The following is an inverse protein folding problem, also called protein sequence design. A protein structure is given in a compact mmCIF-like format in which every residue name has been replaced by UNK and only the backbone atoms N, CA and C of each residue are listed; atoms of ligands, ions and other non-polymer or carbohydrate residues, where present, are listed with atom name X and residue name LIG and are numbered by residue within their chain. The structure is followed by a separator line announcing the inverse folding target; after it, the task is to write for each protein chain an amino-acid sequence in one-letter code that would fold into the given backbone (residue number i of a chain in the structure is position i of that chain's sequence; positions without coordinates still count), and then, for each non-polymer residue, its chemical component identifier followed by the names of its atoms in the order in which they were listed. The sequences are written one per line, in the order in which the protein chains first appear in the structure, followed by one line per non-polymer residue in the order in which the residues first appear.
data_IF_095229514418
#
_entry.id   IF_095229514418
#
_cell.length_a   1.000
_cell.length_b   1.000
_cell.length_c   1.000
_cell.angle_alpha   90.00
_cell.angle_beta   90.00
_cell.angle_gamma   90.00
#
_symmetry.space_group_name_H-M   'P 1'
#
loop_
_entity.id
_entity.type
_entity.pdbx_description
1 polymer ?
#
# COMPACT_ATOMS: atom_id res chain seq x y z
N UNK A 1 -14.64 14.97 -60.33
CA UNK A 1 -14.24 13.68 -59.50
C UNK A 1 -13.31 14.03 -58.35
N UNK A 2 -14.27 14.52 -57.01
CA UNK A 2 -13.62 14.91 -56.34
C UNK A 2 -13.89 14.22 -54.84
N UNK A 3 -12.83 13.51 -54.38
CA UNK A 3 -12.73 12.33 -53.10
C UNK A 3 -12.53 13.33 -52.58
N UNK A 4 -13.46 13.73 -50.96
CA UNK A 4 -13.64 14.20 -49.83
C UNK A 4 -12.90 13.47 -48.90
N UNK A 5 -11.67 12.99 -48.32
CA UNK A 5 -10.97 12.51 -47.54
C UNK A 5 -11.10 12.90 -46.40
N UNK A 6 -12.06 12.47 -45.83
CA UNK A 6 -12.51 12.75 -44.09
C UNK A 6 -11.61 12.52 -43.05
N UNK A 7 -10.54 13.44 -42.68
CA UNK A 7 -9.76 13.04 -41.53
C UNK A 7 -10.59 13.18 -40.30
N UNK A 8 -10.88 11.54 -39.40
CA UNK A 8 -11.20 11.01 -38.37
C UNK A 8 -10.02 11.75 -37.03
N UNK A 9 -9.90 13.15 -36.74
CA UNK A 9 -8.89 12.95 -35.08
C UNK A 9 -9.57 12.09 -34.05
N UNK A 10 -9.09 10.91 -34.16
CA UNK A 10 -9.16 9.77 -32.91
C UNK A 10 -8.64 10.81 -32.20
N UNK A 11 -9.28 11.85 -31.05
CA UNK A 11 -8.85 11.89 -29.65
C UNK A 11 -8.62 10.28 -29.10
N UNK A 12 -7.87 10.85 -28.47
CA UNK A 12 -6.88 9.48 -27.82
C UNK A 12 -7.61 9.73 -26.17
N UNK A 13 -8.68 9.44 -25.54
CA UNK A 13 -9.41 9.10 -24.77
C UNK A 13 -8.24 9.01 -23.42
N UNK A 14 -7.61 9.88 -22.85
CA UNK A 14 -7.42 10.00 -21.95
C UNK A 14 -7.90 9.28 -20.76
N UNK A 15 -7.20 8.15 -20.38
CA UNK A 15 -8.02 6.97 -18.95
C UNK A 15 -8.12 7.67 -17.69
N UNK A 16 -9.47 8.53 -17.91
CA UNK A 16 -9.91 9.10 -16.46
C UNK A 16 -9.24 8.30 -15.11
N UNK A 17 -8.45 8.84 -14.29
CA UNK A 17 -8.36 8.39 -12.68
C UNK A 17 -9.79 8.70 -12.40
N UNK A 18 -10.56 7.85 -12.01
CA UNK A 18 -11.65 8.21 -11.42
C UNK A 18 -11.49 7.90 -9.78
N UNK A 19 -11.73 9.16 -8.77
CA UNK A 19 -11.56 8.83 -7.25
C UNK A 19 -12.84 9.31 -6.60
N UNK A 20 -13.39 7.98 -6.82
CA UNK A 20 -14.62 8.47 -6.38
C UNK A 20 -15.05 8.09 -4.96
N UNK A 21 -14.12 7.60 -4.23
CA UNK A 21 -14.25 6.88 -3.18
C UNK A 21 -12.84 7.71 -2.40
N UNK A 22 -12.94 7.96 -0.94
CA UNK A 22 -11.94 8.39 -0.57
C UNK A 22 -11.20 7.27 -0.14
N UNK A 23 -11.42 6.17 -0.09
CA UNK A 23 -10.77 4.78 0.29
C UNK A 23 -9.93 4.19 -0.83
N UNK A 24 -10.49 4.66 -2.26
CA UNK A 24 -9.96 3.47 -3.75
C UNK A 24 -9.88 4.68 -4.62
N UNK A 25 -8.80 3.71 -4.82
CA UNK A 25 -8.13 3.94 -6.10
C UNK A 25 -7.95 3.36 -7.60
N UNK A 26 -8.76 4.17 -8.53
CA UNK A 26 -8.69 3.10 -9.65
C UNK A 26 -7.44 3.59 -10.88
N UNK A 27 -6.47 2.37 -10.89
CA UNK A 27 -5.64 3.20 -12.21
C UNK A 27 -5.51 1.76 -13.23
N UNK A 28 -6.13 2.42 -14.25
CA UNK A 28 -6.36 2.22 -15.33
C UNK A 28 -5.46 0.53 -15.95
N UNK A 29 -4.21 0.96 -15.69
CA UNK A 29 -2.98 -0.05 -15.59
C UNK A 29 -1.85 -0.63 -14.71
N UNK A 30 -2.20 -0.06 -13.73
CA UNK A 30 -2.20 -0.42 -12.57
C UNK A 30 -2.67 -1.07 -11.60
N UNK A 31 -4.16 -1.32 -11.28
CA UNK A 31 -4.71 -2.04 -10.72
C UNK A 31 -6.00 -0.88 -10.27
N UNK A 32 -6.01 -1.27 -8.97
CA UNK A 32 -7.07 -0.79 -7.72
C UNK A 32 -6.27 -1.13 -6.49
N UNK A 33 -6.40 0.20 -5.57
CA UNK A 33 -5.71 0.51 -4.43
C UNK A 33 -7.11 0.29 -3.21
N UNK A 34 -6.96 -0.34 -2.63
CA UNK A 34 -8.82 -0.16 -1.88
C UNK A 34 -7.94 -0.15 -0.54
N UNK A 35 -8.18 0.94 0.42
CA UNK A 35 -7.67 1.29 1.64
C UNK A 35 -9.31 0.41 2.82
N UNK A 36 -10.51 0.53 2.49
CA UNK A 36 -11.82 0.57 3.11
C UNK A 36 -11.35 -0.59 4.49
N UNK A 37 -10.70 -1.83 4.28
CA UNK A 37 -11.07 -2.48 5.34
C UNK A 37 -9.18 -2.37 6.50
N UNK A 38 -8.73 -0.97 6.33
CA UNK A 38 -7.81 -0.54 7.33
C UNK A 38 -8.47 0.52 8.05
N UNK A 39 -9.86 1.13 7.53
CA UNK A 39 -10.00 2.26 8.19
C UNK A 39 -11.25 1.49 9.79
N UNK A 40 -10.74 1.68 10.44
CA UNK A 40 -11.74 1.30 11.93
C UNK A 40 -13.08 2.55 11.48
N UNK A 41 -14.16 1.73 11.92
CA UNK A 41 -15.37 2.69 11.80
C UNK A 41 -16.20 2.87 13.44
N UNK A 42 -15.10 2.23 14.60
CA UNK A 42 -15.44 2.41 15.40
C UNK A 42 -15.07 4.46 16.41
N UNK A 43 -14.72 5.37 15.57
CA UNK A 43 -15.00 6.43 15.58
C UNK A 43 -13.56 6.87 16.47
N UNK A 44 -12.54 5.24 16.60
CA UNK A 44 -10.96 5.97 16.77
C UNK A 44 -10.39 5.24 15.41
N UNK A 45 -8.73 6.31 15.75
CA UNK A 45 -8.02 6.16 14.35
C UNK A 45 -7.48 4.59 14.38
N UNK A 46 -7.28 4.42 13.11
CA UNK A 46 -6.43 2.67 12.71
C UNK A 46 -4.99 2.91 13.29
N UNK A 47 -4.72 3.93 13.33
CA UNK A 47 -3.14 4.04 14.05
C UNK A 47 -2.90 5.37 14.88
N UNK A 48 -3.34 5.24 16.28
CA UNK A 48 -2.86 5.97 17.21
C UNK A 48 -1.66 6.74 17.61
N UNK A 49 -1.28 7.73 18.36
CA UNK A 49 -0.27 8.07 18.53
C UNK A 49 1.18 7.36 18.29
N UNK A 50 1.39 8.03 16.83
CA UNK A 50 2.74 7.76 16.67
C UNK A 50 3.52 8.50 16.59
N UNK A 51 4.26 8.85 17.24
CA UNK A 51 5.43 9.33 17.28
C UNK A 51 6.72 9.25 16.30
N UNK A 52 7.55 10.50 16.20
CA UNK A 52 7.78 10.62 14.75
C UNK A 52 9.69 10.00 15.07
N UNK A 53 10.04 8.72 14.37
CA UNK A 53 11.50 8.57 14.83
C UNK A 53 12.95 9.41 15.24
N UNK A 54 12.73 10.66 14.63
CA UNK A 54 13.33 11.57 15.20
C UNK A 54 13.40 12.27 16.36
N UNK A 55 12.22 12.35 17.24
CA UNK A 55 11.81 12.37 18.15
C UNK A 55 10.92 13.94 17.73
N UNK A 56 10.08 14.20 18.42
CA UNK A 56 8.99 15.39 18.01
C UNK A 56 7.95 15.44 19.31
N UNK A 57 7.30 16.60 20.19
CA UNK A 57 6.60 17.11 20.97
C UNK A 57 5.42 16.77 20.43
N UNK A 58 5.24 16.19 19.18
CA UNK A 58 3.70 15.70 18.76
C UNK A 58 3.95 14.50 18.78
N UNK A 59 2.67 13.66 18.24
CA UNK A 59 2.09 12.35 18.02
C UNK A 59 1.24 12.84 17.48
N UNK A 60 0.64 11.47 16.47
CA UNK A 60 -0.12 11.43 14.85
C UNK A 60 -1.02 10.34 15.05
N UNK A 61 -2.48 10.57 14.73
CA UNK A 61 -3.35 9.97 14.66
C UNK A 61 -3.71 9.73 13.18
N UNK A 62 -4.04 8.66 12.62
CA UNK A 62 -4.59 8.32 11.02
C UNK A 62 -5.32 7.14 11.15
N UNK A 63 -7.01 7.74 10.44
CA UNK A 63 -7.93 6.34 9.84
C UNK A 63 -7.44 7.06 8.82
N UNK A 64 -7.54 5.96 7.63
CA UNK A 64 -7.98 5.84 6.45
C UNK A 64 -9.64 5.39 6.32
N UNK A 65 -9.81 6.25 5.25
CA UNK A 65 -11.46 5.75 4.81
C UNK A 65 -12.19 6.43 5.80
N UNK A 66 -11.93 6.38 7.20
CA UNK A 66 -13.32 6.45 7.60
C UNK A 66 -12.98 7.77 9.13
N UNK A 67 -13.73 8.83 8.95
CA UNK A 67 -13.87 10.13 10.20
C UNK A 67 -13.09 9.26 11.43
N UNK A 68 -12.53 9.74 12.47
CA UNK A 68 -12.37 9.56 13.83
C UNK A 68 -12.52 11.09 14.75
N UNK A 69 -12.85 10.48 15.85
CA UNK A 69 -12.49 11.98 16.74
C UNK A 69 -11.52 11.97 17.66
N UNK A 70 -11.02 12.83 18.01
CA UNK A 70 -10.01 12.96 19.53
C UNK A 70 -9.95 13.93 19.95
N UNK A 71 -10.11 14.07 21.27
CA UNK A 71 -9.65 15.54 21.95
C UNK A 71 -8.27 15.97 21.80
N UNK A 72 -8.40 17.61 21.90
CA UNK A 72 -9.49 18.35 22.45
C UNK A 72 -10.04 19.03 20.45
N UNK A 73 -9.28 18.54 19.86
CA UNK A 73 -9.72 19.62 18.73
C UNK A 73 -10.22 18.88 17.12
N UNK A 74 -9.88 17.15 17.60
CA UNK A 74 -9.83 16.22 16.30
C UNK A 74 -11.29 16.14 16.03
N UNK A 75 -12.19 16.59 15.22
CA UNK A 75 -13.90 16.11 15.11
C UNK A 75 -13.86 15.74 13.54
N UNK A 76 -14.30 14.59 13.33
CA UNK A 76 -14.42 13.98 11.78
C UNK A 76 -13.40 14.19 10.99
N UNK A 77 -12.28 14.23 11.60
CA UNK A 77 -10.78 13.97 10.85
C UNK A 77 -10.56 12.41 10.50
N UNK A 78 -9.47 12.68 9.67
CA UNK A 78 -8.35 11.55 9.00
C UNK A 78 -7.31 11.76 9.27
N UNK A 79 -6.72 12.64 9.78
CA UNK A 79 -5.34 12.91 10.64
C UNK A 79 -5.40 13.63 11.52
N UNK A 80 -5.22 13.20 12.66
CA UNK A 80 -4.90 14.45 14.01
C UNK A 80 -3.40 14.73 14.34
N UNK A 81 -2.95 15.35 14.67
CA UNK A 81 -1.42 15.52 15.39
C UNK A 81 -2.11 16.52 16.72
N UNK A 82 -1.43 15.55 17.92
CA UNK A 82 -1.55 16.46 19.22
C UNK A 82 -0.47 15.94 20.00
N UNK A 83 0.05 17.08 20.97
CA UNK A 83 1.03 17.57 21.60
C UNK A 83 1.40 16.33 22.74
N UNK A 84 2.66 15.91 23.12
CA UNK A 84 2.38 15.06 23.98
C UNK A 84 2.30 15.24 25.06
N UNK A 85 1.99 16.19 25.64
CA UNK A 85 1.31 16.55 27.20
C UNK A 85 -0.57 16.78 26.68
N UNK A 86 -0.84 15.99 25.34
CA UNK A 86 -2.32 16.34 25.06
C UNK A 86 -3.13 17.87 24.83
N UNK A 87 -2.43 18.74 25.31
CA UNK A 87 -3.24 19.86 25.15
C UNK A 87 -3.11 20.84 24.08
N UNK A 88 -2.18 20.37 23.31
CA UNK A 88 -2.82 21.10 22.15
C UNK A 88 -2.70 19.80 20.71
N UNK A 89 -4.05 20.28 20.22
CA UNK A 89 -4.03 19.03 18.96
C UNK A 89 -4.63 19.92 17.64
N UNK A 90 -4.57 19.55 16.64
CA UNK A 90 -4.72 20.15 15.25
C UNK A 90 -5.03 19.17 14.14
N UNK A 91 -6.37 19.27 13.26
CA UNK A 91 -6.53 18.65 12.22
C UNK A 91 -6.02 18.92 11.35
N UNK A 92 -5.24 17.36 10.58
CA UNK A 92 -4.47 17.62 9.83
C UNK A 92 -5.03 17.33 8.26
N UNK A 93 -6.47 17.25 8.35
CA UNK A 93 -7.08 16.61 6.98
C UNK A 93 -7.97 15.77 7.47
N UNK A 94 -9.61 15.85 6.44
CA UNK A 94 -10.44 15.51 6.53
C UNK A 94 -10.23 14.27 5.19
N UNK A 95 -11.56 13.43 5.06
CA UNK A 95 -12.25 12.65 3.50
C UNK A 95 -12.52 13.45 2.78
N UNK A 96 -12.62 14.56 2.62
CA UNK A 96 -13.26 15.18 1.96
C UNK A 96 -12.21 16.06 1.08
N UNK A 97 -11.45 16.35 1.75
CA UNK A 97 -9.69 16.74 1.25
C UNK A 97 -8.88 15.64 0.85
N UNK A 98 -9.46 14.35 0.43
CA UNK A 98 -8.42 13.71 -0.32
C UNK A 98 -8.03 13.73 -1.52
N UNK A 99 -6.86 13.60 -1.65
CA UNK A 99 -6.29 13.50 -3.40
C UNK A 99 -5.25 12.22 -3.08
N UNK A 100 -5.44 11.93 -4.43
CA UNK A 100 -4.59 10.50 -5.02
C UNK A 100 -3.58 10.38 -5.74
N UNK A 101 -2.56 10.62 -5.46
CA UNK A 101 -1.76 10.00 -7.01
C UNK A 101 -0.96 8.88 -7.11
N UNK A 102 -1.10 8.15 -8.38
CA UNK A 102 -0.46 6.98 -8.41
C UNK A 102 1.33 6.47 -8.68
N UNK A 103 1.78 7.72 -8.47
CA UNK A 103 3.35 7.60 -8.65
C UNK A 103 3.68 8.18 -9.76
N UNK A 104 4.70 8.94 -9.84
CA UNK A 104 5.78 9.67 -11.41
C UNK A 104 6.38 8.05 -11.32
N UNK A 105 5.86 6.92 -12.69
CA UNK A 105 6.91 6.03 -12.93
C UNK A 105 6.35 5.11 -12.68
N UNK A 106 7.29 3.46 -13.01
CA UNK A 106 7.01 2.45 -12.73
C UNK A 106 8.15 2.26 -11.47
N UNK A 107 7.38 1.98 -10.77
CA UNK A 107 8.13 1.80 -9.03
C UNK A 107 7.58 2.96 -8.15
N UNK A 108 7.40 3.89 -8.71
CA UNK A 108 7.09 4.98 -7.41
C UNK A 108 5.58 4.83 -6.57
N UNK A 109 5.85 4.55 -5.44
CA UNK A 109 4.90 4.38 -4.37
C UNK A 109 3.39 5.73 -4.63
N UNK A 110 2.44 5.29 -4.86
CA UNK A 110 1.26 5.57 -4.66
C UNK A 110 1.24 6.37 -3.50
N UNK A 111 0.80 7.74 -3.72
CA UNK A 111 0.56 8.94 -2.39
C UNK A 111 -1.22 9.04 -2.93
N UNK A 112 -1.47 9.13 -1.32
CA UNK A 112 -2.87 9.52 -0.74
C UNK A 112 -2.24 10.60 0.39
N UNK A 113 -3.18 11.93 0.13
CA UNK A 113 -2.80 13.29 1.01
C UNK A 113 -4.54 13.96 1.10
N UNK A 114 -4.22 14.55 2.47
CA UNK A 114 -5.39 15.14 3.14
C UNK A 114 -4.85 16.26 3.25
N UNK A 115 -6.18 17.65 3.43
CA UNK A 115 -5.52 19.14 3.77
C UNK A 115 -6.26 19.48 4.84
N UNK A 116 -6.24 20.62 5.71
CA UNK A 116 -6.94 21.27 6.62
C UNK A 116 -6.17 22.72 6.63
N UNK A 117 -6.80 23.76 5.72
CA UNK A 117 -6.42 25.01 5.55
C UNK A 117 -4.97 25.23 4.81
N UNK A 118 -4.12 25.62 5.50
CA UNK A 118 -3.03 25.53 4.47
C UNK A 118 -1.83 24.15 5.39
N UNK A 119 -2.52 23.44 5.97
CA UNK A 119 -1.72 22.07 6.34
C UNK A 119 -2.32 20.83 5.01
N UNK A 120 -1.16 20.20 5.02
CA UNK A 120 -1.05 19.01 3.81
C UNK A 120 -0.17 17.78 4.20
N UNK A 121 -1.30 16.86 4.77
CA UNK A 121 -0.34 15.49 4.85
C UNK A 121 -0.51 14.88 3.69
N UNK A 122 1.08 13.88 3.63
CA UNK A 122 1.24 12.87 2.74
C UNK A 122 0.89 11.58 3.00
N UNK A 123 0.81 10.40 2.82
CA UNK A 123 0.63 9.60 3.15
C UNK A 123 1.28 8.63 1.56
N UNK A 124 2.54 7.95 1.65
CA UNK A 124 3.01 6.87 0.89
C UNK A 124 2.63 5.70 1.26
N UNK A 125 1.87 5.33 0.52
CA UNK A 125 1.59 3.99 0.18
C UNK A 125 2.82 2.64 0.07
N UNK A 126 3.34 2.14 0.79
CA UNK A 126 4.52 0.93 0.66
C UNK A 126 3.44 -0.03 1.01
N UNK A 127 4.05 -0.68 -0.20
CA UNK A 127 3.03 -2.35 -0.18
C UNK A 127 4.09 -3.41 0.45
N UNK A 128 3.59 -4.22 0.95
CA UNK A 128 3.62 -5.23 1.81
C UNK A 128 3.01 -6.30 1.75
N UNK A 129 3.45 -7.87 1.54
CA UNK A 129 2.78 -8.67 0.95
C UNK A 129 3.11 -9.72 2.41
N UNK A 130 3.90 -9.45 3.01
CA UNK A 130 4.27 -10.39 3.84
C UNK A 130 2.91 -10.01 5.35
N UNK A 131 2.07 -9.36 5.05
CA UNK A 131 0.90 -8.61 5.92
C UNK A 131 1.57 -8.09 7.11
N UNK A 132 2.57 -7.59 6.94
CA UNK A 132 3.09 -5.66 7.70
C UNK A 132 1.56 -5.04 7.32
N UNK A 133 1.58 -4.68 8.62
CA UNK A 133 0.49 -3.65 8.66
C UNK A 133 1.61 -2.30 9.98
N UNK A 134 1.61 -1.14 9.43
CA UNK A 134 1.97 -0.73 9.97
C UNK A 134 1.94 1.42 9.66
N UNK A 135 2.23 2.01 10.33
CA UNK A 135 2.39 3.50 10.01
C UNK A 135 2.95 4.09 10.95
N UNK A 136 4.29 4.99 10.00
CA UNK A 136 5.61 5.18 10.30
C UNK A 136 5.30 7.22 9.93
N UNK A 137 5.17 7.49 10.84
CA UNK A 137 4.71 9.14 10.91
C UNK A 137 5.98 10.03 11.36
N UNK A 138 6.57 10.59 9.93
CA UNK A 138 7.59 11.13 9.95
C UNK A 138 7.82 12.40 10.17
N UNK A 139 6.37 12.87 11.00
CA UNK A 139 6.16 14.54 11.61
C UNK A 139 6.21 15.15 10.46
N UNK A 140 6.70 16.69 10.64
CA UNK A 140 6.72 17.72 9.59
C UNK A 140 7.85 18.58 9.15
N UNK A 141 8.37 17.65 7.83
CA UNK A 141 9.62 17.60 7.38
C UNK A 141 9.58 19.46 7.34
N UNK A 142 8.90 20.14 6.62
CA UNK A 142 8.49 21.54 5.78
C UNK A 142 7.60 22.01 6.84
N UNK A 143 7.30 23.17 7.19
CA UNK A 143 6.66 23.80 7.53
C UNK A 143 4.99 23.59 7.21
N UNK A 144 4.21 23.20 7.68
CA UNK A 144 2.73 22.65 7.37
C UNK A 144 2.64 21.24 6.28
N UNK A 145 3.76 20.60 6.62
CA UNK A 145 3.97 19.68 4.95
C UNK A 145 4.19 18.55 5.63
N UNK A 146 3.45 17.34 6.38
CA UNK A 146 3.51 16.53 7.10
C UNK A 146 4.02 15.20 6.32
N UNK A 147 4.75 14.29 6.56
CA UNK A 147 4.61 13.06 5.95
C UNK A 147 4.72 11.46 6.86
N UNK A 148 3.68 10.67 6.29
CA UNK A 148 3.77 9.48 7.04
C UNK A 148 4.11 8.30 5.80
N UNK A 149 4.55 7.27 6.32
CA UNK A 149 4.33 5.61 5.43
C UNK A 149 3.43 4.81 5.78
N UNK A 150 2.44 4.18 5.12
CA UNK A 150 1.81 3.12 5.59
C UNK A 150 2.08 1.86 4.72
N UNK A 151 2.46 0.96 5.38
CA UNK A 151 3.18 -0.38 5.00
C UNK A 151 2.01 -1.26 5.12
N UNK A 152 1.52 -1.77 4.01
CA UNK A 152 0.53 -2.68 4.27
C UNK A 152 0.23 -3.70 2.91
N UNK A 153 -0.20 -4.87 2.87
CA UNK A 153 -0.71 -5.13 1.64
C UNK A 153 -1.95 -4.70 0.85
N UNK A 154 -2.69 -3.68 1.37
CA UNK A 154 -3.84 -2.66 0.90
C UNK A 154 -3.23 -2.04 0.17
N UNK A 155 -1.92 -1.29 0.87
CA UNK A 155 -0.92 -0.48 -0.17
C UNK A 155 -0.72 -1.02 -1.21
N UNK A 156 -0.64 -2.30 -1.81
CA UNK A 156 -0.10 -2.64 -3.41
C UNK A 156 -1.67 -2.77 -3.77
N UNK A 157 -1.14 -2.09 -5.41
CA UNK A 157 -2.18 -2.55 -6.24
C UNK A 157 -2.82 -3.66 -6.50
N UNK A 158 -4.40 -3.99 -6.32
CA UNK A 158 -5.31 -5.29 -6.59
C UNK A 158 -4.63 -5.87 -4.69
N UNK A 159 -3.51 -5.42 -4.40
CA UNK A 159 -3.45 -6.02 -2.73
C UNK A 159 -4.45 -6.39 -2.00
N UNK A 160 -5.29 -5.60 -1.67
CA UNK A 160 -6.70 -5.91 -0.80
C UNK A 160 -7.92 -6.68 -1.09
N UNK A 161 -8.17 -6.95 -2.67
CA UNK A 161 -8.90 -7.70 -2.92
C UNK A 161 -10.77 -7.59 -2.93
N UNK A 162 -11.49 -6.89 -3.37
CA UNK A 162 -12.67 -6.86 -3.54
C UNK A 162 -12.80 -6.41 -4.83
N UNK A 163 -11.63 -6.37 -6.16
CA UNK A 163 -11.60 -6.62 -7.81
C UNK A 163 -12.23 -7.76 -7.88
N UNK A 164 -13.76 -7.93 -8.66
CA UNK A 164 -14.24 -8.68 -9.45
C UNK A 164 -13.26 -8.45 -10.23
N UNK A 165 -11.77 -9.36 -10.50
CA UNK A 165 -11.36 -9.77 -11.23
C UNK A 165 -12.29 -10.78 -12.57
N UNK A 166 -12.21 -9.51 -13.64
CA UNK A 166 -12.77 -10.27 -14.79
C UNK A 166 -11.27 -10.99 -14.88
N UNK A 167 -11.33 -12.15 -14.72
CA UNK A 167 -10.75 -13.41 -15.05
C UNK A 167 -11.08 -13.78 -16.50
N UNK A 168 -11.02 -12.71 -17.14
CA UNK A 168 -11.16 -13.20 -18.62
C UNK A 168 -10.02 -14.57 -19.15
N UNK A 169 -10.44 -15.61 -18.28
CA UNK A 169 -9.41 -17.16 -18.72
C UNK A 169 -10.31 -17.24 -20.15
N UNK A 170 -9.46 -16.94 -21.04
CA UNK A 170 -9.20 -17.53 -22.40
C UNK A 170 -9.01 -18.73 -21.94
N UNK A 171 -9.59 -19.69 -22.29
CA UNK A 171 -9.77 -20.94 -22.51
C UNK A 171 -9.59 -21.50 -23.49
N UNK A 172 -8.36 -21.04 -23.81
CA UNK A 172 -8.06 -21.66 -25.58
C UNK A 172 -8.02 -23.45 -25.04
N UNK A 173 -9.15 -24.14 -25.45
CA UNK A 173 -9.41 -24.88 -25.42
C UNK A 173 -8.79 -25.65 -26.84
N UNK A 174 -7.64 -25.83 -27.16
CA UNK A 174 -6.71 -26.52 -28.22
C UNK A 174 -7.53 -28.29 -27.98
N UNK A 175 -8.46 -28.54 -28.68
CA UNK A 175 -8.86 -29.97 -28.78
C UNK A 175 -8.15 -31.06 -29.36
N UNK A 176 -7.06 -31.67 -28.63
CA UNK A 176 -6.29 -32.52 -28.76
C UNK A 176 -7.45 -33.63 -29.39
N UNK A 177 -7.02 -34.06 -30.44
CA UNK A 177 -7.82 -35.34 -31.92
C UNK A 177 -7.36 -36.43 -30.67
N UNK A 178 -8.60 -37.09 -30.72
CA UNK A 178 -8.91 -38.81 -30.06
C UNK A 178 -7.64 -39.58 -29.78
N UNK A 179 -7.14 -39.69 -28.63
CA UNK A 179 -6.08 -40.79 -28.07
C UNK A 179 -6.30 -42.79 -29.34
N UNK A 180 -5.62 -43.01 -29.88
CA UNK A 180 -5.86 -44.40 -30.61
C UNK A 180 -5.60 -45.21 -29.68
N UNK A 181 -6.29 -46.31 -29.65
CA UNK A 181 -6.76 -47.66 -28.80
C UNK A 181 -5.78 -48.18 -27.80
N UNK A 182 -5.43 -47.96 -27.11
CA UNK A 182 -4.48 -48.57 -26.16
C UNK A 182 -4.68 -50.22 -26.02
N UNK A 183 -3.39 -50.66 -27.22
CA UNK A 183 -3.20 -52.16 -26.53
C UNK A 183 -3.06 -52.19 -25.16
N UNK A 184 -3.78 -52.94 -24.52
CA UNK A 184 -3.70 -53.73 -23.47
C UNK A 184 -2.34 -54.54 -23.14
N UNK A 185 -1.25 -53.72 -22.57
CA UNK A 185 -0.05 -54.95 -22.37
C UNK A 185 0.66 -54.80 -20.69
N UNK A 186 -0.25 -55.44 -20.64
CA UNK A 186 0.09 -56.78 -18.65
C UNK A 186 1.37 -57.10 -18.60
N UNK A 187 2.05 -56.01 -17.55
CA UNK A 187 3.62 -56.02 -17.15
C UNK A 187 3.58 -56.36 -15.35
N UNK A 188 3.56 -57.38 -14.81
CA UNK A 188 3.71 -57.71 -13.66
C UNK A 188 4.98 -57.03 -12.86
N UNK A 189 5.17 -56.44 -11.59
CA UNK A 189 6.08 -56.52 -10.59
C UNK A 189 6.96 -55.52 -11.19
N UNK A 190 6.80 -54.58 -10.09
CA UNK A 190 8.24 -54.60 -8.97
C UNK A 190 7.94 -53.14 -8.23
N UNK A 191 8.35 -53.74 -6.75
CA UNK A 191 7.99 -52.89 -5.49
C UNK A 191 9.72 -51.69 -5.80
N UNK A 192 9.37 -50.82 -5.36
CA UNK A 192 10.27 -49.69 -4.94
C UNK A 192 9.99 -49.32 -4.03
N UNK A 193 11.27 -49.37 -3.18
CA UNK A 193 11.25 -48.37 -1.45
C UNK A 193 11.18 -47.14 -1.75
N UNK A 194 10.13 -46.49 -1.25
CA UNK A 194 10.86 -45.37 -0.55
C UNK A 194 11.78 -44.88 -0.39
N UNK A 195 12.80 -43.86 -0.31
CA UNK A 195 14.00 -43.66 0.23
C UNK A 195 13.78 -41.52 0.35
N UNK A 196 14.46 -41.66 1.29
CA UNK A 196 14.32 -40.54 2.28
C UNK A 196 14.28 -39.08 1.82
N UNK A 197 13.77 -38.02 2.04
CA UNK A 197 14.59 -36.66 1.98
C UNK A 197 15.31 -36.64 2.55
N UNK A 198 16.37 -35.47 2.38
CA UNK A 198 17.48 -34.81 3.34
C UNK A 198 17.15 -33.23 3.08
N UNK A 199 16.91 -32.48 3.69
CA UNK A 199 17.14 -31.14 3.69
C UNK A 199 18.19 -30.66 4.04
N UNK A 200 18.93 -30.29 3.51
CA UNK A 200 20.59 -29.51 3.52
C UNK A 200 20.19 -27.59 4.21
N UNK A 201 20.25 -28.17 5.40
CA UNK A 201 20.02 -26.75 5.90
C UNK A 201 21.69 -25.63 5.74
N UNK A 202 21.65 -24.44 5.49
CA UNK A 202 22.60 -23.30 5.15
C UNK A 202 22.59 -23.26 6.55
N UNK A 203 23.83 -23.04 7.44
CA UNK A 203 24.08 -22.22 8.42
C UNK A 203 24.50 -20.81 7.87
N UNK A 204 23.54 -19.55 7.95
CA UNK A 204 24.32 -18.43 7.37
C UNK A 204 25.18 -17.54 9.11
N UNK A 205 26.68 -17.89 9.02
CA UNK A 205 27.36 -17.63 9.98
C UNK A 205 27.30 -15.87 10.04
N UNK A 206 26.80 -15.28 10.71
CA UNK A 206 26.74 -13.92 11.28
C UNK A 206 27.89 -13.53 12.06
N UNK A 207 28.80 -12.93 11.29
CA UNK A 207 30.23 -12.82 12.17
C UNK A 207 29.85 -11.04 12.81
N UNK A 208 29.80 -11.17 14.50
CA UNK A 208 29.71 -9.65 14.22
C UNK A 208 31.36 -9.21 14.95
N UNK A 209 31.35 -8.17 14.69
CA UNK A 209 32.66 -7.24 15.22
C UNK A 209 32.43 -6.21 16.11
N UNK A 210 33.01 -6.18 17.13
CA UNK A 210 32.91 -5.56 18.06
C UNK A 210 34.43 -4.50 18.46
N UNK A 211 34.37 -3.30 18.14
CA UNK A 211 35.29 -2.63 18.31
C UNK A 211 34.90 -1.05 17.86
N UNK A 212 34.23 0.08 19.02
CA UNK A 212 35.58 0.83 19.25
C UNK A 212 34.60 2.10 20.18
N UNK A 213 34.95 2.49 21.59
CA UNK A 213 34.17 3.52 21.99
C UNK A 213 35.46 5.01 21.47
N UNK A 214 34.46 5.77 20.73
CA UNK A 214 35.16 7.28 20.81
C UNK A 214 34.80 8.22 21.94
N UNK A 215 35.64 8.35 22.86
CA UNK A 215 36.14 9.95 23.23
C UNK A 215 35.18 10.87 23.27
N UNK A 216 35.10 11.39 25.03
CA UNK A 216 34.21 12.69 25.85
C UNK A 216 35.42 13.42 25.44
N UNK A 217 35.34 14.84 25.03
CA UNK A 217 36.41 15.65 24.83
C UNK A 217 35.39 17.36 25.75
N UNK A 218 36.30 17.22 26.01
CA UNK A 218 36.02 19.14 27.37
C UNK A 218 35.50 20.53 26.71
N UNK A 219 34.75 21.21 27.37
CA UNK A 219 34.06 22.33 27.77
C UNK A 219 35.35 23.45 27.89
N UNK A 220 34.88 24.16 27.00
CA UNK A 220 35.72 25.70 27.15
C UNK A 220 34.26 26.36 27.23
#
# INVERSE_FOLDING_TARGET
MFWLTIFINFAVLSSLVIADDPCRFQDPKKGVIDLTSLGRTDGKAAYADKIPPTGSNYKYSYNPCKPFNEEPACKGVAVCQISMDGKFSFSLGSQDSVKWSPGAGLGASPTISYSAGDKKVTVTLQCAIDGTNELEALGEPTTNNYKFILTNKCACWDGCGDSPTTATTTTTTTTLPPPPPQRNCSINGSVYTSDKQVIRSFPFHVSINPSQPQQSSPRS
#
